data_IF_403874213938
#
_entry.id   IF_403874213938
#
_cell.length_a   1.000
_cell.length_b   1.000
_cell.length_c   1.000
_cell.angle_alpha   90.00
_cell.angle_beta   90.00
_cell.angle_gamma   90.00
#
_symmetry.space_group_name_H-M   'P 1'
#
loop_
_entity.id
_entity.type
_entity.pdbx_description
1 polymer ?
#
# COMPACT_ATOMS: atom_id res chain seq x y z
N UNK A 1 12.06 77.91 34.44
CA UNK A 1 11.20 78.28 33.21
C UNK A 1 11.19 76.93 32.84
N UNK A 2 10.06 76.25 32.82
CA UNK A 2 9.90 74.85 31.69
C UNK A 2 10.78 73.85 31.81
N UNK A 3 10.24 72.67 33.02
CA UNK A 3 9.35 71.53 32.67
C UNK A 3 9.93 70.59 31.39
N UNK A 4 9.78 69.27 31.48
CA UNK A 4 9.50 67.96 31.55
C UNK A 4 10.11 67.07 32.87
N UNK A 5 8.98 66.56 33.54
CA UNK A 5 8.40 65.70 33.58
C UNK A 5 8.49 64.23 33.49
N UNK A 6 9.04 63.33 34.19
CA UNK A 6 8.63 61.85 34.88
C UNK A 6 8.32 61.04 33.86
N UNK A 7 9.09 60.11 33.74
CA UNK A 7 8.67 58.65 34.35
C UNK A 7 9.58 57.80 34.89
N UNK A 8 9.62 57.83 36.44
CA UNK A 8 10.14 57.20 37.70
C UNK A 8 9.44 55.60 37.56
N UNK A 9 10.20 54.25 37.58
CA UNK A 9 9.89 53.26 38.56
C UNK A 9 10.68 51.68 37.65
N UNK A 10 11.55 51.55 38.37
CA UNK A 10 12.07 50.79 39.24
C UNK A 10 11.83 49.19 38.87
N UNK A 11 13.24 48.89 38.50
CA UNK A 11 13.86 47.44 39.10
C UNK A 11 12.99 46.10 38.53
N UNK A 12 14.08 45.13 37.85
CA UNK A 12 15.20 44.43 39.21
C UNK A 12 16.58 43.95 38.17
N UNK A 13 17.64 44.15 38.81
CA UNK A 13 18.59 43.30 38.57
C UNK A 13 18.32 42.39 38.47
N UNK A 14 19.38 40.97 37.53
CA UNK A 14 19.12 39.98 38.04
C UNK A 14 20.29 38.79 36.74
N UNK A 15 20.98 39.07 36.38
CA UNK A 15 22.09 38.69 35.37
C UNK A 15 22.74 38.48 36.20
N UNK A 16 23.44 36.91 36.90
CA UNK A 16 24.80 36.18 37.18
C UNK A 16 24.75 35.22 38.27
N UNK A 17 25.49 34.10 37.42
CA UNK A 17 25.92 33.16 38.25
C UNK A 17 25.14 32.36 39.70
N UNK A 18 24.82 31.24 38.39
CA UNK A 18 24.00 29.98 39.31
C UNK A 18 24.35 28.63 38.46
N UNK A 19 25.60 28.79 38.04
CA UNK A 19 26.73 27.29 37.51
C UNK A 19 27.56 27.01 38.82
N UNK A 20 27.44 25.61 39.48
CA UNK A 20 28.09 24.98 40.16
C UNK A 20 27.51 25.38 42.01
N UNK A 21 27.07 24.10 42.40
CA UNK A 21 26.43 23.86 43.66
C UNK A 21 25.79 23.76 44.50
N UNK A 22 24.57 22.61 43.52
CA UNK A 22 23.98 21.79 45.06
C UNK A 22 24.19 20.23 45.10
N UNK A 23 25.63 19.59 44.97
CA UNK A 23 26.01 18.29 44.66
C UNK A 23 24.97 17.98 46.31
N UNK A 24 23.58 17.52 46.01
CA UNK A 24 23.07 17.08 46.96
C UNK A 24 22.64 15.90 45.95
N UNK A 25 23.12 14.93 46.17
CA UNK A 25 22.60 13.83 45.15
C UNK A 25 21.52 12.65 45.44
N UNK A 26 20.17 13.89 45.19
CA UNK A 26 18.87 13.10 44.55
C UNK A 26 19.60 11.97 43.35
N UNK A 27 19.86 10.62 43.97
CA UNK A 27 19.46 9.78 42.87
C UNK A 27 18.50 10.33 42.31
N UNK A 28 18.67 10.42 40.48
CA UNK A 28 17.38 10.64 39.35
C UNK A 28 17.39 9.07 39.58
N UNK A 29 15.79 9.08 39.96
CA UNK A 29 15.26 7.61 40.36
C UNK A 29 15.23 7.22 38.73
N UNK A 30 15.40 6.18 38.46
CA UNK A 30 15.51 5.88 37.16
C UNK A 30 14.04 5.83 36.58
N UNK A 31 13.57 6.39 35.59
CA UNK A 31 12.02 6.42 35.26
C UNK A 31 11.50 5.00 35.08
N UNK A 32 10.19 4.77 36.02
CA UNK A 32 9.53 3.52 35.68
C UNK A 32 8.92 3.20 34.55
N UNK A 33 8.96 1.80 34.20
CA UNK A 33 8.46 1.63 32.70
C UNK A 33 7.06 1.60 32.75
N UNK A 34 6.21 2.60 31.88
CA UNK A 34 4.71 2.44 31.74
C UNK A 34 4.27 0.76 31.87
N UNK A 35 3.12 0.94 32.77
CA UNK A 35 2.59 -0.26 32.31
C UNK A 35 1.21 -0.37 32.17
N UNK A 36 0.54 -0.88 31.42
CA UNK A 36 -1.30 -1.27 31.20
C UNK A 36 -2.20 -0.75 33.34
N UNK A 37 -1.48 -1.13 33.59
CA UNK A 37 -1.71 -1.11 35.26
C UNK A 37 -1.58 0.17 35.78
N UNK A 38 -0.64 1.41 35.12
CA UNK A 38 -0.49 2.80 35.24
C UNK A 38 -1.26 3.20 34.70
N UNK A 39 -2.94 3.98 35.01
CA UNK A 39 -4.00 4.76 34.35
C UNK A 39 -3.37 5.76 34.54
N UNK A 40 -3.32 6.86 33.54
CA UNK A 40 -2.79 8.42 33.71
C UNK A 40 -4.28 9.11 33.62
N UNK A 41 -5.34 8.93 34.10
CA UNK A 41 -6.04 9.32 33.92
C UNK A 41 -6.58 10.62 33.13
N UNK A 42 -5.83 10.49 32.12
CA UNK A 42 -6.29 11.51 30.96
C UNK A 42 -5.43 12.95 31.57
N UNK A 43 -4.33 12.93 32.33
CA UNK A 43 -3.46 14.18 32.48
C UNK A 43 -2.56 13.85 31.21
N UNK A 44 -2.70 15.41 30.67
CA UNK A 44 -1.39 15.36 29.43
C UNK A 44 -0.46 14.84 29.43
N UNK A 45 0.05 14.16 28.59
CA UNK A 45 1.61 13.35 28.68
C UNK A 45 2.27 14.35 27.15
N UNK A 46 3.63 14.52 27.81
CA UNK A 46 4.61 14.59 26.32
C UNK A 46 5.60 13.82 26.32
N UNK A 47 5.97 13.55 25.79
CA UNK A 47 6.84 11.97 25.07
C UNK A 47 7.85 13.08 24.55
N UNK A 48 10.06 12.53 25.10
CA UNK A 48 10.59 13.78 25.02
C UNK A 48 11.60 12.15 24.92
N UNK A 49 12.78 12.83 24.40
CA UNK A 49 14.24 12.08 23.85
C UNK A 49 15.17 12.93 25.54
N UNK A 50 15.65 11.95 25.87
CA UNK A 50 16.42 12.43 27.06
C UNK A 50 18.10 12.71 26.68
N UNK A 51 19.21 13.57 27.27
CA UNK A 51 20.51 13.51 26.63
C UNK A 51 21.04 12.06 26.61
N UNK A 52 20.49 11.13 27.38
CA UNK A 52 21.29 9.92 26.93
C UNK A 52 20.49 8.68 26.08
N UNK A 53 19.61 9.18 25.10
CA UNK A 53 19.07 8.65 24.11
C UNK A 53 17.74 8.13 24.65
N UNK A 54 17.30 7.98 26.40
CA UNK A 54 16.17 7.29 26.77
C UNK A 54 14.97 7.84 26.11
N UNK A 55 13.83 7.47 25.52
CA UNK A 55 12.73 7.83 25.54
C UNK A 55 11.99 7.91 26.97
N UNK A 56 10.99 8.91 27.52
CA UNK A 56 10.10 8.71 28.70
C UNK A 56 8.55 9.65 28.47
N UNK A 57 7.61 9.45 29.00
CA UNK A 57 6.68 10.01 28.91
C UNK A 57 6.76 10.74 30.29
N UNK A 58 6.61 12.21 30.29
CA UNK A 58 6.37 12.57 31.34
C UNK A 58 4.47 13.48 31.45
N UNK A 59 4.29 13.27 32.81
CA UNK A 59 2.83 13.78 32.76
C UNK A 59 2.85 14.30 34.49
N UNK A 60 1.67 14.62 34.88
CA UNK A 60 1.39 15.07 35.98
C UNK A 60 1.44 13.93 37.52
N UNK A 61 1.20 12.99 36.83
CA UNK A 61 1.74 11.52 37.27
C UNK A 61 3.22 11.14 38.02
N UNK A 62 3.94 11.41 36.66
CA UNK A 62 5.27 11.59 36.81
C UNK A 62 5.86 10.98 35.64
N UNK A 63 6.85 10.46 35.21
CA UNK A 63 7.72 10.39 34.55
C UNK A 63 7.80 8.52 34.12
N UNK A 64 7.79 8.34 32.84
CA UNK A 64 7.79 7.19 32.95
C UNK A 64 8.32 6.71 31.75
N UNK A 65 9.42 5.67 31.69
CA UNK A 65 10.21 4.78 30.74
C UNK A 65 9.24 4.61 29.53
N UNK A 66 9.80 4.75 28.08
CA UNK A 66 8.97 4.12 26.97
C UNK A 66 10.21 3.48 26.34
N UNK A 67 9.80 2.03 26.29
CA UNK A 67 10.76 0.97 25.23
C UNK A 67 9.38 0.12 24.62
N UNK A 68 9.77 -1.31 23.68
CA UNK A 68 8.39 -1.76 23.62
C UNK A 68 7.98 -2.79 24.28
N UNK A 69 7.92 -3.21 25.76
CA UNK A 69 7.17 -3.23 26.81
C UNK A 69 6.49 -2.50 27.55
N UNK A 70 6.80 -1.00 27.16
CA UNK A 70 5.83 -0.19 27.57
C UNK A 70 4.56 0.05 27.03
N UNK A 71 3.75 0.28 28.07
CA UNK A 71 2.23 -0.10 27.60
C UNK A 71 1.28 1.30 28.08
N UNK A 72 0.85 2.23 27.38
CA UNK A 72 0.04 3.41 27.98
C UNK A 72 -1.71 3.00 28.24
N UNK A 73 -1.98 3.18 28.87
CA UNK A 73 -3.81 3.09 29.55
C UNK A 73 -4.11 4.56 30.18
N UNK A 74 -5.08 4.96 29.80
CA UNK A 74 -5.70 6.16 30.20
C UNK A 74 -7.40 5.92 30.44
N UNK A 75 -8.04 6.16 31.30
CA UNK A 75 -9.39 5.76 31.77
C UNK A 75 -10.22 7.22 31.25
N UNK A 76 -9.95 8.65 30.84
CA UNK A 76 -10.26 9.50 30.42
C UNK A 76 -9.64 10.33 29.25
N UNK A 77 -9.81 11.14 28.81
CA UNK A 77 -9.66 12.06 27.56
C UNK A 77 -8.16 12.20 27.88
N UNK A 78 -7.59 11.50 26.86
CA UNK A 78 -5.63 12.12 26.70
C UNK A 78 -5.10 12.63 25.60
N UNK A 79 -4.20 13.66 25.79
CA UNK A 79 -3.63 14.46 25.45
C UNK A 79 -2.00 13.72 25.43
N UNK A 80 -1.71 13.18 23.97
CA UNK A 80 -0.04 12.97 24.46
C UNK A 80 0.94 14.07 23.24
N UNK A 81 1.92 14.62 23.71
CA UNK A 81 2.66 15.70 22.83
C UNK A 81 4.02 14.47 22.13
N UNK A 82 3.96 14.55 21.28
CA UNK A 82 5.07 14.24 20.55
C UNK A 82 6.55 15.29 20.59
N UNK A 83 7.53 15.02 21.38
CA UNK A 83 8.05 16.27 21.28
C UNK A 83 9.47 15.50 21.07
N UNK A 84 10.01 14.37 21.24
CA UNK A 84 11.18 13.41 20.69
C UNK A 84 11.70 13.74 19.68
N UNK A 85 12.99 13.42 19.67
CA UNK A 85 13.77 13.57 18.55
C UNK A 85 14.39 12.83 17.81
N UNK A 86 14.29 11.33 18.22
CA UNK A 86 14.17 9.65 18.11
C UNK A 86 13.15 9.50 17.82
N UNK A 87 13.04 8.30 17.07
CA UNK A 87 11.67 7.53 17.50
C UNK A 87 11.75 6.66 18.62
N UNK A 88 10.36 6.79 18.84
CA UNK A 88 10.28 5.86 20.72
C UNK A 88 9.58 4.67 19.90
N UNK A 89 9.38 3.56 20.15
CA UNK A 89 8.62 2.24 20.58
C UNK A 89 8.06 2.36 22.24
N UNK A 90 6.80 1.72 21.68
CA UNK A 90 6.18 0.55 22.73
C UNK A 90 5.39 -0.31 22.38
N UNK A 91 4.68 -0.58 23.46
CA UNK A 91 3.34 -2.46 22.92
C UNK A 91 2.15 -1.61 23.10
N UNK A 92 1.94 -1.24 23.69
CA UNK A 92 0.53 -1.36 23.09
C UNK A 92 -0.06 0.15 23.89
N UNK A 93 -1.27 0.98 23.12
CA UNK A 93 -2.20 1.86 23.44
C UNK A 93 -3.98 1.18 23.82
N UNK A 94 -4.08 1.97 24.94
CA UNK A 94 -5.20 1.81 25.58
C UNK A 94 -5.80 2.43 26.22
N UNK A 95 -6.71 3.93 25.14
CA UNK A 95 -7.67 5.10 25.73
C UNK A 95 -8.87 4.24 25.66
N UNK A 96 -9.67 4.52 27.33
CA UNK A 96 -11.16 4.10 27.21
C UNK A 96 -12.20 5.67 26.65
N UNK A 97 -11.69 6.69 26.20
CA UNK A 97 -12.21 7.88 25.81
C UNK A 97 -11.43 8.59 24.42
N UNK A 98 -11.01 9.54 24.03
CA UNK A 98 -10.35 10.31 23.32
C UNK A 98 -8.89 10.54 23.54
N UNK A 99 -8.38 9.70 22.59
CA UNK A 99 -7.00 9.86 22.50
C UNK A 99 -6.13 10.95 21.30
N UNK A 100 -6.12 11.89 21.91
CA UNK A 100 -5.51 12.87 20.65
C UNK A 100 -3.57 13.05 20.82
N UNK A 101 -3.12 12.84 19.51
CA UNK A 101 -1.59 13.28 19.25
C UNK A 101 -1.64 14.80 19.35
N UNK A 102 -0.16 14.85 19.49
CA UNK A 102 0.23 16.39 18.41
C UNK A 102 1.62 16.38 18.42
N UNK A 103 2.43 17.57 18.08
CA UNK A 103 3.44 17.79 18.18
C UNK A 103 4.31 17.16 16.35
N UNK A 104 5.77 17.05 16.69
CA UNK A 104 6.05 16.65 15.57
C UNK A 104 7.24 15.12 15.59
N UNK A 105 6.96 14.18 16.74
CA UNK A 105 7.49 13.23 17.69
C UNK A 105 7.44 12.03 16.07
N UNK A 106 8.26 10.75 16.73
CA UNK A 106 7.83 9.79 15.98
C UNK A 106 7.31 8.84 16.75
N UNK A 107 5.97 7.77 17.20
CA UNK A 107 5.41 6.63 17.93
C UNK A 107 5.67 5.43 16.99
N UNK A 108 6.17 4.28 17.75
CA UNK A 108 5.94 3.43 16.81
C UNK A 108 5.19 2.16 18.10
N UNK A 109 3.86 1.81 18.07
CA UNK A 109 3.13 1.35 18.83
C UNK A 109 3.53 -0.16 18.02
N UNK A 110 4.08 -1.50 18.71
CA UNK A 110 4.18 -2.87 18.08
C UNK A 110 4.02 -3.69 19.26
N UNK A 111 2.68 -4.70 19.20
CA UNK A 111 2.53 -6.03 19.87
C UNK A 111 2.11 -6.75 19.18
N UNK A 112 2.42 -8.06 20.06
CA UNK A 112 1.87 -9.16 19.72
C UNK A 112 -0.51 -9.54 19.96
N UNK A 113 -0.95 -8.15 20.64
CA UNK A 113 -1.74 -8.32 21.10
C UNK A 113 -3.00 -7.83 19.68
N UNK A 114 -3.88 -8.24 19.77
CA UNK A 114 -4.72 -7.90 18.86
C UNK A 114 -5.21 -6.93 18.46
N UNK A 115 -5.17 -5.83 19.00
CA UNK A 115 -4.90 -4.30 18.84
C UNK A 115 -4.02 -3.81 19.12
N UNK A 116 -3.13 -2.71 18.44
CA UNK A 116 -2.30 -1.71 18.52
C UNK A 116 -2.11 -0.72 19.55
N UNK A 117 -3.24 0.22 19.16
CA UNK A 117 -3.91 1.21 20.02
C UNK A 117 -5.38 1.34 19.47
N UNK A 118 -6.26 1.27 20.87
CA UNK A 118 -7.32 0.96 21.15
C UNK A 118 -8.66 2.55 21.85
N UNK A 119 -8.90 2.72 21.01
CA UNK A 119 -9.61 4.07 21.65
C UNK A 119 -11.28 4.15 21.47
N UNK A 120 -11.50 4.32 22.61
CA UNK A 120 -13.25 3.98 23.36
C UNK A 120 -13.78 5.18 22.50
N UNK A 121 -13.24 6.71 22.27
CA UNK A 121 -14.24 7.66 21.83
C UNK A 121 -13.59 7.99 20.48
N UNK A 122 -12.97 9.13 20.15
CA UNK A 122 -11.92 9.83 19.10
C UNK A 122 -10.78 9.53 18.76
N UNK A 123 -10.24 9.08 17.93
CA UNK A 123 -8.43 9.35 17.77
C UNK A 123 -8.58 10.84 16.76
N UNK A 124 -7.94 11.55 17.95
CA UNK A 124 -7.31 12.94 17.00
C UNK A 124 -5.87 13.27 16.68
N UNK A 125 -5.33 12.80 15.67
CA UNK A 125 -3.97 13.36 15.45
C UNK A 125 -3.79 14.75 14.82
N UNK A 126 -2.78 15.39 15.27
CA UNK A 126 -2.06 16.50 14.79
C UNK A 126 -3.83 17.54 14.81
N UNK A 127 -4.77 17.32 15.26
CA UNK A 127 -5.66 18.45 15.38
C UNK A 127 -6.02 19.70 15.73
N UNK A 128 -6.01 20.99 15.02
CA UNK A 128 -6.10 21.96 15.36
C UNK A 128 -4.41 22.91 15.56
N UNK A 129 -3.47 21.65 15.45
CA UNK A 129 -2.24 22.15 15.31
C UNK A 129 -1.67 22.31 14.14
N UNK A 130 -2.02 23.46 13.62
CA UNK A 130 -1.70 24.07 12.28
C UNK A 130 -0.08 23.47 11.85
N UNK A 131 0.88 23.05 12.38
CA UNK A 131 1.75 22.38 12.19
C UNK A 131 2.44 21.08 12.86
N UNK A 132 1.12 20.52 13.17
CA UNK A 132 1.42 19.20 13.97
C UNK A 132 2.14 17.89 12.81
N UNK A 133 3.55 17.83 12.86
CA UNK A 133 3.83 17.19 11.54
C UNK A 133 4.59 15.00 11.94
N UNK A 134 3.84 15.11 13.10
CA UNK A 134 4.34 13.72 13.65
C UNK A 134 3.80 12.33 12.95
N UNK A 135 4.44 11.58 13.41
CA UNK A 135 4.38 10.12 12.51
C UNK A 135 3.98 9.55 13.86
N UNK A 136 2.62 8.21 13.89
CA UNK A 136 2.42 7.33 14.70
C UNK A 136 2.22 5.93 13.58
N UNK A 137 2.58 5.31 13.83
CA UNK A 137 2.55 3.84 13.50
C UNK A 137 2.16 3.18 14.81
N UNK A 138 1.10 2.28 14.12
CA UNK A 138 0.65 0.85 15.19
C UNK A 138 0.52 -0.62 14.44
N UNK A 139 1.62 -1.40 14.70
CA UNK A 139 1.57 -2.68 14.42
C UNK A 139 0.80 -4.07 15.43
N UNK A 140 -0.40 -4.58 15.23
CA UNK A 140 -0.71 -5.69 15.70
C UNK A 140 -0.75 -6.90 15.12
N UNK A 141 -1.27 -7.79 16.26
CA UNK A 141 -1.60 -9.42 15.44
C UNK A 141 -2.98 -9.31 14.71
N UNK A 142 -4.22 -8.37 15.21
CA UNK A 142 -5.33 -8.51 14.77
C UNK A 142 -5.74 -7.19 13.83
N UNK A 143 -5.53 -5.85 14.28
CA UNK A 143 -5.75 -4.59 13.91
C UNK A 143 -4.90 -3.42 14.30
N UNK A 144 -4.33 -2.87 13.87
CA UNK A 144 -3.72 -1.99 13.95
C UNK A 144 -3.68 -0.81 14.98
N UNK A 145 -5.14 -0.22 14.27
CA UNK A 145 -5.54 1.14 15.36
C UNK A 145 -6.79 0.86 14.99
N UNK A 146 -7.67 0.74 16.21
CA UNK A 146 -9.42 0.57 16.33
C UNK A 146 -9.92 2.03 16.90
N UNK A 147 -10.77 2.33 16.21
CA UNK A 147 -11.74 3.44 17.17
C UNK A 147 -12.81 3.22 17.15
N UNK A 148 -13.52 3.12 18.41
CA UNK A 148 -15.11 2.91 18.31
C UNK A 148 -15.64 3.91 17.77
N UNK A 149 -15.18 5.20 17.56
CA UNK A 149 -16.08 6.90 17.34
C UNK A 149 -15.68 6.89 16.14
N UNK A 150 -14.60 8.41 15.99
CA UNK A 150 -14.20 8.78 14.72
C UNK A 150 -12.59 8.86 14.79
N UNK A 151 -12.32 8.99 13.41
CA UNK A 151 -10.99 9.32 13.21
C UNK A 151 -10.43 10.98 12.57
N UNK A 152 -10.19 11.57 13.46
CA UNK A 152 -10.28 13.04 13.23
C UNK A 152 -8.67 13.44 12.84
N UNK A 153 -8.38 14.05 11.53
CA UNK A 153 -6.26 14.50 11.62
C UNK A 153 -6.74 15.82 10.22
N UNK A 154 -5.95 17.17 10.96
CA UNK A 154 -5.29 18.03 10.29
C UNK A 154 -4.09 18.33 9.94
N UNK A 155 -2.98 16.95 9.97
CA UNK A 155 -1.62 16.94 9.74
C UNK A 155 -1.14 15.41 9.75
N UNK A 156 -0.02 15.49 9.55
CA UNK A 156 0.79 14.44 10.63
C UNK A 156 0.66 13.22 9.49
N UNK A 157 1.37 11.87 10.00
CA UNK A 157 0.94 10.90 9.57
C UNK A 157 0.88 9.77 10.25
N UNK A 158 -0.45 8.96 10.13
CA UNK A 158 -1.00 8.02 11.35
C UNK A 158 -1.12 6.81 10.33
N UNK A 159 -0.02 5.46 10.91
CA UNK A 159 -0.18 4.06 10.14
C UNK A 159 -0.62 3.26 10.97
N UNK A 160 -1.70 2.45 10.80
CA UNK A 160 -2.42 1.08 11.22
C UNK A 160 -1.38 -0.23 10.22
N UNK A 161 -1.10 -1.11 10.94
CA UNK A 161 -0.71 -2.54 10.27
C UNK A 161 -1.29 -3.74 11.17
N UNK A 162 -2.20 -4.70 10.82
CA UNK A 162 -3.22 -5.57 11.28
C UNK A 162 -2.93 -6.75 10.40
N UNK A 163 -3.63 -8.21 10.67
CA UNK A 163 -3.72 -9.16 10.26
C UNK A 163 -5.12 -9.22 9.09
N UNK A 164 -6.11 -8.62 9.93
CA UNK A 164 -7.21 -8.20 10.06
C UNK A 164 -7.97 -6.86 9.20
N UNK A 165 -7.31 -5.99 9.89
CA UNK A 165 -7.33 -4.35 9.47
C UNK A 165 -6.05 -3.49 9.61
N UNK A 166 -5.90 -3.09 9.09
CA UNK A 166 -4.90 -1.85 9.08
C UNK A 166 -5.43 -0.46 10.05
N UNK A 167 -6.85 -0.31 9.56
CA UNK A 167 -7.18 0.87 10.90
C UNK A 167 -9.02 0.81 10.46
N UNK A 168 -9.57 0.52 11.54
CA UNK A 168 -10.76 0.02 11.42
C UNK A 168 -11.13 1.02 12.58
N UNK A 169 -12.43 2.13 12.11
CA UNK A 169 -13.70 2.95 12.29
C UNK A 169 -15.03 2.11 12.92
N UNK A 170 -15.10 2.14 14.06
CA UNK A 170 -17.01 2.32 14.02
C UNK A 170 -18.28 3.34 13.18
N UNK A 171 -17.29 4.35 12.85
CA UNK A 171 -18.17 5.76 12.29
C UNK A 171 -17.33 6.16 11.20
N UNK A 172 -16.97 7.33 11.87
CA UNK A 172 -16.15 8.00 10.12
C UNK A 172 -14.71 8.42 10.12
N UNK A 173 -14.26 8.31 9.42
CA UNK A 173 -12.48 8.77 8.66
C UNK A 173 -12.29 9.89 8.03
N UNK A 174 -12.14 10.69 9.33
CA UNK A 174 -12.01 12.35 8.04
C UNK A 174 -10.39 12.66 8.81
N UNK A 175 -9.32 12.51 7.83
CA UNK A 175 -8.01 13.58 7.88
C UNK A 175 -8.80 14.59 6.63
N UNK A 176 -7.82 16.27 6.77
CA UNK A 176 -8.04 17.24 6.22
C UNK A 176 -6.41 17.84 6.05
N UNK A 177 -6.20 18.77 5.47
CA UNK A 177 -4.83 19.54 5.25
C UNK A 177 -3.75 18.53 4.47
N UNK A 178 -2.66 18.43 4.78
CA UNK A 178 -2.18 17.28 4.83
C UNK A 178 -1.49 16.56 5.70
N UNK A 179 -2.32 15.89 6.33
CA UNK A 179 -2.90 14.69 6.69
C UNK A 179 -2.56 13.65 5.99
N UNK A 180 -2.13 12.51 6.57
CA UNK A 180 -1.57 11.13 6.04
C UNK A 180 -2.16 9.89 7.14
N UNK A 181 -3.41 8.91 6.61
CA UNK A 181 -3.77 8.14 6.92
C UNK A 181 -3.54 6.82 6.06
N UNK A 182 -2.60 5.91 6.76
CA UNK A 182 -2.64 4.55 6.03
C UNK A 182 -2.63 3.20 7.04
N UNK A 183 -3.42 2.20 6.40
CA UNK A 183 -3.79 1.37 6.97
C UNK A 183 -3.28 -0.03 6.05
N UNK A 184 -2.95 -1.05 6.58
CA UNK A 184 -2.40 -2.03 5.60
C UNK A 184 -2.52 -3.39 6.77
N UNK A 185 -3.64 -4.50 5.69
CA UNK A 185 -4.15 -5.96 6.46
C UNK A 185 -3.15 -6.60 5.38
N UNK A 186 -3.09 -8.24 6.10
CA UNK A 186 -2.34 -9.31 4.94
C UNK A 186 -3.39 -9.96 4.60
N UNK A 187 -4.93 -9.71 5.39
CA UNK A 187 -5.41 -10.81 5.00
C UNK A 187 -7.35 -10.27 4.99
N UNK A 188 -7.35 -8.87 5.57
CA UNK A 188 -8.58 -8.28 5.28
C UNK A 188 -8.42 -7.35 4.96
N UNK A 189 -9.08 -5.85 5.37
CA UNK A 189 -9.39 -4.61 4.69
C UNK A 189 -8.08 -3.64 5.27
N UNK A 190 -7.37 -3.26 4.01
CA UNK A 190 -6.45 -1.96 4.62
C UNK A 190 -7.36 -1.23 5.84
N UNK A 191 -8.24 -0.30 5.46
CA UNK A 191 -9.06 1.03 5.76
C UNK A 191 -10.31 0.74 6.12
N UNK A 192 -11.04 0.05 6.94
CA UNK A 192 -12.76 0.25 7.72
C UNK A 192 -13.56 1.17 8.23
N UNK A 193 -14.10 1.36 7.54
CA UNK A 193 -15.27 2.52 8.27
C UNK A 193 -16.36 2.05 8.26
N UNK A 194 -17.30 1.78 9.39
CA UNK A 194 -19.07 2.09 9.29
C UNK A 194 -19.43 2.78 8.38
N UNK A 195 -18.99 4.03 8.76
CA UNK A 195 -19.50 5.32 8.03
C UNK A 195 -18.74 5.93 7.06
N UNK A 196 -18.60 7.06 6.97
CA UNK A 196 -17.43 7.78 5.58
C UNK A 196 -15.96 7.58 5.87
N UNK A 197 -15.34 7.53 4.99
CA UNK A 197 -14.24 7.65 4.18
C UNK A 197 -13.70 9.06 3.50
N UNK A 198 -13.15 9.55 4.34
CA UNK A 198 -13.04 11.16 3.45
C UNK A 198 -11.45 11.75 3.39
N UNK A 199 -11.24 12.57 2.45
CA UNK A 199 -9.82 13.04 2.15
C UNK A 199 -9.96 14.70 1.82
N UNK A 200 -10.06 15.60 2.68
CA UNK A 200 -10.52 16.97 2.50
C UNK A 200 -9.00 17.56 2.53
N UNK A 201 -9.11 18.59 1.25
CA UNK A 201 -8.20 19.92 1.82
C UNK A 201 -6.47 19.59 1.26
N UNK A 202 -6.45 18.45 0.81
CA UNK A 202 -4.98 17.84 0.04
C UNK A 202 -4.50 16.44 0.62
N UNK A 203 -5.44 16.14 2.05
CA UNK A 203 -5.48 15.03 2.87
C UNK A 203 -5.25 13.78 1.90
N UNK A 204 -4.38 12.82 2.20
CA UNK A 204 -3.91 11.81 1.55
C UNK A 204 -4.47 9.99 2.34
N UNK A 205 -5.22 9.46 1.99
CA UNK A 205 -5.98 8.30 2.52
C UNK A 205 -5.51 6.95 1.61
N UNK A 206 -4.83 5.87 2.20
CA UNK A 206 -4.00 4.94 1.62
C UNK A 206 -4.46 3.61 2.62
N UNK A 207 -5.45 3.04 1.97
CA UNK A 207 -5.56 1.71 2.43
C UNK A 207 -5.05 0.48 1.60
N UNK A 208 -4.66 -0.71 2.00
CA UNK A 208 -3.61 -1.81 1.21
C UNK A 208 -4.15 -3.08 2.27
N UNK A 209 -5.31 -4.00 1.20
CA UNK A 209 -5.56 -5.31 1.99
C UNK A 209 -5.88 -6.47 1.09
N UNK A 210 -5.77 -7.67 1.29
CA UNK A 210 -5.87 -8.56 0.95
C UNK A 210 -7.75 -8.61 0.19
N UNK A 211 -8.62 -8.50 0.81
CA UNK A 211 -10.12 -8.24 -0.08
C UNK A 211 -10.36 -7.15 -0.37
N UNK A 212 -10.05 -5.79 0.11
CA UNK A 212 -9.76 -4.71 0.03
C UNK A 212 -8.81 -3.29 0.47
N UNK A 213 -8.56 -2.35 -0.26
CA UNK A 213 -7.89 -1.38 0.09
C UNK A 213 -8.82 -0.89 1.13
N UNK A 214 -10.07 -0.16 0.91
CA UNK A 214 -10.43 0.61 2.01
C UNK A 214 -11.90 0.55 1.67
N UNK A 215 -12.69 0.24 2.93
CA UNK A 215 -14.37 0.04 2.64
C UNK A 215 -15.07 0.61 3.89
N UNK A 216 -16.13 1.10 3.36
CA UNK A 216 -17.28 2.06 3.75
C UNK A 216 -18.53 1.16 3.80
N UNK A 217 -19.01 1.02 4.89
CA UNK A 217 -20.42 0.21 5.23
C UNK A 217 -21.75 0.59 4.74
N UNK A 218 -21.78 2.05 5.29
CA UNK A 218 -23.43 2.60 5.07
C UNK A 218 -23.28 4.00 3.98
N UNK A 219 -22.31 4.51 3.84
CA UNK A 219 -21.93 5.69 3.27
C UNK A 219 -20.33 5.81 2.12
N UNK A 220 -20.55 6.90 2.13
CA UNK A 220 -19.14 7.46 1.16
C UNK A 220 -18.01 6.87 1.23
N UNK A 221 -17.33 6.72 -0.09
CA UNK A 221 -15.93 6.88 0.11
C UNK A 221 -15.23 8.20 -1.34
N UNK A 222 -14.74 9.35 0.10
CA UNK A 222 -15.42 10.68 -0.76
C UNK A 222 -13.59 11.60 -0.53
N UNK A 223 -13.03 12.23 -1.66
CA UNK A 223 -11.94 12.67 -2.25
C UNK A 223 -12.48 13.94 -2.17
N UNK A 224 -11.77 15.24 -1.97
CA UNK A 224 -12.58 16.76 -2.21
C UNK A 224 -11.48 17.25 -1.90
N UNK A 225 -11.10 18.63 -2.80
CA UNK A 225 -10.22 19.63 -2.86
C UNK A 225 -9.14 19.02 -3.76
N UNK A 226 -7.93 20.20 -4.15
CA UNK A 226 -7.13 19.90 -5.13
C UNK A 226 -5.89 19.00 -4.14
N UNK A 227 -4.75 18.26 -4.37
CA UNK A 227 -4.45 17.06 -3.80
C UNK A 227 -4.88 16.32 -2.90
N UNK A 228 -6.39 16.50 -2.52
CA UNK A 228 -6.74 15.22 -1.92
C UNK A 228 -6.69 14.29 -2.51
N UNK A 229 -6.41 13.23 -1.69
CA UNK A 229 -6.14 11.58 -2.41
C UNK A 229 -6.88 10.44 -1.75
N UNK A 230 -7.52 9.15 -2.04
CA UNK A 230 -8.09 8.04 -1.55
C UNK A 230 -7.34 6.91 -2.53
N UNK A 231 -6.64 6.07 -2.11
CA UNK A 231 -5.90 4.85 -3.00
C UNK A 231 -6.50 3.61 -2.02
N UNK A 232 -7.17 2.83 -2.65
CA UNK A 232 -7.30 1.57 -2.14
C UNK A 232 -6.52 0.77 -3.08
N UNK A 233 -5.82 -0.39 -2.59
CA UNK A 233 -5.15 -1.56 -2.60
C UNK A 233 -5.61 -2.57 -2.34
N UNK A 234 -6.05 -3.65 -3.47
CA UNK A 234 -6.43 -4.82 -3.36
C UNK A 234 -5.30 -6.00 -3.60
N UNK A 235 -4.59 -6.86 -3.02
CA UNK A 235 -4.06 -8.26 -3.41
C UNK A 235 -4.66 -9.22 -3.79
N UNK A 236 -6.14 -9.32 -4.09
CA UNK A 236 -6.75 -10.38 -4.25
C UNK A 236 -7.89 -9.62 -5.61
N UNK A 237 -7.83 -9.51 -6.72
CA UNK A 237 -8.94 -9.00 -7.81
C UNK A 237 -9.89 -10.09 -7.83
N UNK A 238 -10.27 -11.12 -7.73
CA UNK A 238 -11.13 -11.81 -7.14
C UNK A 238 -11.85 -11.59 -6.29
N UNK A 239 -11.21 -11.23 -5.30
CA UNK A 239 -13.02 -10.42 -4.27
C UNK A 239 -13.98 -10.27 -4.57
N UNK A 240 -14.97 -10.35 -3.68
CA UNK A 240 -16.10 -9.89 -3.91
C UNK A 240 -16.30 -8.47 -3.62
N UNK A 241 -15.04 -7.64 -3.29
CA UNK A 241 -15.30 -6.72 -2.88
C UNK A 241 -14.19 -5.70 -3.74
N UNK A 242 -14.65 -4.39 -4.44
CA UNK A 242 -13.57 -3.38 -4.91
C UNK A 242 -12.53 -2.74 -4.34
N UNK A 243 -11.28 -2.46 -4.68
CA UNK A 243 -10.18 -2.33 -3.92
C UNK A 243 -10.44 -0.95 -3.05
N UNK A 244 -11.86 0.07 -3.66
CA UNK A 244 -12.20 1.15 -3.07
C UNK A 244 -13.67 0.95 -2.68
N UNK A 245 -14.24 0.43 -1.80
CA UNK A 245 -15.55 -0.56 -1.38
C UNK A 245 -16.46 0.52 -0.66
N UNK A 246 -17.61 1.02 -1.16
CA UNK A 246 -18.69 1.76 -0.42
C UNK A 246 -19.64 0.81 -0.44
N UNK A 247 -20.28 -0.17 0.42
CA UNK A 247 -21.52 -0.85 -0.04
C UNK A 247 -22.40 -0.11 -0.43
N UNK A 248 -22.91 0.76 0.48
CA UNK A 248 -24.57 1.20 0.57
C UNK A 248 -24.29 2.47 -0.73
N UNK A 249 -23.55 3.37 -1.04
CA UNK A 249 -23.21 4.49 -1.45
C UNK A 249 -22.23 4.28 -2.77
N UNK A 250 -21.34 5.36 -2.93
CA UNK A 250 -20.64 5.75 -3.78
C UNK A 250 -19.51 6.02 -4.19
N UNK A 251 -18.52 6.13 -4.72
CA UNK A 251 -16.98 6.64 -4.27
C UNK A 251 -17.49 7.95 -4.90
N UNK A 252 -16.55 9.12 -4.68
CA UNK A 252 -16.52 10.33 -5.25
C UNK A 252 -15.32 11.36 -4.88
N UNK A 253 -15.00 11.74 -6.57
CA UNK A 253 -13.81 12.78 -6.27
C UNK A 253 -14.03 14.34 -7.16
N UNK A 254 -13.78 15.21 -5.90
CA UNK A 254 -14.97 16.67 -6.32
C UNK A 254 -13.56 17.49 -6.61
N UNK A 255 -13.25 18.92 -7.04
CA UNK A 255 -12.90 19.48 -6.88
C UNK A 255 -11.16 19.60 -6.94
N UNK A 256 -10.60 18.47 -8.15
CA UNK A 256 -9.33 18.12 -8.52
C UNK A 256 -8.57 16.80 -7.85
N UNK A 257 -9.73 16.36 -6.67
CA UNK A 257 -9.23 15.23 -5.84
C UNK A 257 -9.10 13.90 -6.76
N UNK A 258 -8.70 12.78 -6.55
CA UNK A 258 -8.36 11.61 -7.01
C UNK A 258 -8.46 10.49 -5.90
N UNK A 259 -9.31 9.73 -6.57
CA UNK A 259 -9.86 8.21 -5.93
C UNK A 259 -9.08 7.12 -7.00
N UNK A 260 -8.46 6.67 -6.38
CA UNK A 260 -7.42 5.22 -6.68
C UNK A 260 -7.90 3.71 -6.46
N UNK A 261 -7.91 3.32 -7.50
CA UNK A 261 -8.10 2.00 -7.28
C UNK A 261 -6.90 0.81 -7.67
N UNK A 262 -6.32 0.44 -7.35
CA UNK A 262 -5.17 -0.30 -7.54
C UNK A 262 -4.98 -2.05 -6.95
N UNK A 263 -5.00 -2.71 -8.19
CA UNK A 263 -5.35 -4.10 -7.92
C UNK A 263 -3.70 -4.97 -8.50
N UNK A 264 -3.29 -5.51 -7.59
CA UNK A 264 -1.74 -5.45 -7.41
C UNK A 264 -1.21 -7.19 -7.32
N UNK A 265 -0.74 -7.52 -8.66
CA UNK A 265 -0.99 -8.60 -9.17
C UNK A 265 -2.29 -9.41 -9.25
N UNK A 266 -2.49 -8.45 -10.02
CA UNK A 266 -4.02 -9.21 -10.74
C UNK A 266 -3.79 -11.24 -11.32
N UNK A 267 -4.53 -11.56 -11.17
CA UNK A 267 -4.45 -13.34 -12.03
C UNK A 267 -4.74 -12.91 -13.07
N UNK A 268 -5.12 -11.95 -13.75
CA UNK A 268 -4.92 -12.48 -15.27
C UNK A 268 -3.89 -11.94 -15.91
N UNK A 269 -3.97 -12.37 -17.31
CA UNK A 269 -2.19 -12.20 -18.09
C UNK A 269 -2.46 -10.93 -18.72
N UNK A 270 -1.84 -10.69 -19.44
CA UNK A 270 -2.16 -9.49 -21.10
C UNK A 270 -1.14 -10.62 -21.94
N UNK A 271 -1.83 -10.62 -23.06
CA UNK A 271 -1.66 -11.32 -24.33
C UNK A 271 -1.56 -10.23 -25.08
N UNK A 272 -1.15 -10.89 -26.74
CA UNK A 272 -1.55 -9.95 -27.78
C UNK A 272 -2.63 -10.23 -28.78
N UNK A 273 -3.39 -11.72 -28.17
CA UNK A 273 -4.69 -11.87 -28.95
C UNK A 273 -5.66 -12.35 -28.34
N UNK A 274 -5.59 -12.56 -27.15
CA UNK A 274 -7.00 -12.55 -26.15
C UNK A 274 -7.43 -11.45 -25.66
N UNK A 275 -8.27 -10.42 -25.45
CA UNK A 275 -8.24 -9.27 -24.80
C UNK A 275 -8.64 -9.57 -23.36
N UNK A 276 -8.50 -9.16 -22.47
CA UNK A 276 -8.75 -8.68 -21.10
C UNK A 276 -9.49 -7.96 -21.13
N UNK A 277 -10.93 -8.19 -20.43
CA UNK A 277 -11.94 -7.57 -20.04
C UNK A 277 -12.26 -7.19 -18.50
N UNK A 278 -11.71 -6.33 -18.58
CA UNK A 278 -11.25 -5.71 -16.27
C UNK A 278 -12.80 -6.14 -15.88
N UNK A 279 -13.51 -5.75 -16.73
CA UNK A 279 -15.03 -5.62 -16.29
C UNK A 279 -15.41 -6.95 -16.01
N UNK A 280 -14.86 -7.88 -16.29
CA UNK A 280 -15.40 -9.10 -16.22
C UNK A 280 -15.35 -9.56 -14.26
N UNK A 281 -14.05 -8.86 -13.97
CA UNK A 281 -14.24 -8.94 -12.31
C UNK A 281 -14.88 -8.30 -11.40
N UNK A 282 -15.86 -9.20 -10.23
CA UNK A 282 -17.06 -8.31 -9.70
C UNK A 282 -16.08 -7.09 -8.92
N UNK A 283 -14.79 -6.99 -8.39
CA UNK A 283 -13.87 -6.46 -8.24
C UNK A 283 -14.15 -5.11 -8.69
N UNK A 284 -13.86 -5.19 -10.26
CA UNK A 284 -13.31 -4.03 -10.93
C UNK A 284 -14.77 -3.37 -11.56
N UNK A 285 -15.98 -4.54 -11.86
CA UNK A 285 -17.06 -4.09 -12.04
C UNK A 285 -18.43 -2.95 -11.57
N UNK A 286 -17.58 -3.11 -10.39
CA UNK A 286 -18.59 -2.40 -9.21
C UNK A 286 -18.38 -0.80 -9.96
N UNK A 287 -17.04 -0.40 -9.82
CA UNK A 287 -17.19 0.96 -9.92
C UNK A 287 -16.57 1.45 -11.14
N UNK A 288 -16.07 0.57 -12.54
CA UNK A 288 -15.93 0.86 -13.67
C UNK A 288 -17.14 -0.18 -14.57
N UNK A 289 -18.06 0.04 -15.03
CA UNK A 289 -18.89 -0.07 -16.12
C UNK A 289 -18.40 -0.49 -17.95
N UNK A 290 -17.60 0.31 -18.00
CA UNK A 290 -17.20 0.46 -19.46
C UNK A 290 -16.20 0.88 -19.41
N UNK A 291 -15.00 0.07 -19.56
CA UNK A 291 -13.54 0.27 -20.17
C UNK A 291 -13.40 1.50 -21.11
N UNK A 292 -14.02 1.47 -21.81
CA UNK A 292 -13.80 2.42 -23.22
C UNK A 292 -14.27 4.38 -22.45
N UNK A 293 -14.96 4.21 -22.07
CA UNK A 293 -14.88 5.52 -20.87
C UNK A 293 -13.64 5.98 -20.17
N UNK A 294 -12.75 5.30 -20.21
CA UNK A 294 -10.88 5.51 -19.74
C UNK A 294 -10.07 5.49 -20.96
N UNK A 295 -9.17 6.69 -20.33
CA UNK A 295 -7.95 6.54 -20.50
C UNK A 295 -6.60 5.68 -20.51
N UNK A 296 -6.46 4.85 -20.87
CA UNK A 296 -5.47 3.58 -20.88
C UNK A 296 -4.07 4.41 -21.16
N UNK A 297 -3.11 3.68 -20.15
CA UNK A 297 -1.80 3.90 -20.58
C UNK A 297 -0.97 3.03 -19.50
N UNK A 298 0.07 2.30 -19.72
CA UNK A 298 1.08 1.42 -19.43
C UNK A 298 2.47 2.20 -18.80
N UNK A 299 2.53 1.40 -17.98
CA UNK A 299 4.44 1.37 -17.99
C UNK A 299 5.05 -0.22 -17.87
N UNK A 300 5.92 -0.48 -18.49
CA UNK A 300 6.37 0.19 -20.18
C UNK A 300 4.87 -0.09 -21.13
N UNK A 301 5.39 1.10 -21.58
CA UNK A 301 4.10 1.26 -23.14
C UNK A 301 3.46 0.55 -23.81
N UNK A 302 3.15 -0.77 -23.94
CA UNK A 302 2.98 -1.77 -24.11
C UNK A 302 1.70 -2.72 -23.77
N UNK A 303 0.86 -2.05 -23.56
CA UNK A 303 -0.41 -2.53 -23.17
C UNK A 303 -1.64 -0.86 -23.44
N UNK A 304 -2.64 -1.54 -24.75
CA UNK A 304 -3.30 -0.65 -25.25
C UNK A 304 -5.24 -1.25 -25.26
N UNK A 305 -5.68 -0.34 -25.29
CA UNK A 305 -7.42 -1.01 -25.55
C UNK A 305 -7.68 -1.37 -26.67
N UNK A 306 -8.11 -2.25 -26.91
CA UNK A 306 -8.34 -3.04 -28.40
C UNK A 306 -9.79 -2.51 -28.94
N UNK A 307 -9.98 -2.86 -30.38
CA UNK A 307 -11.29 -2.21 -30.73
C UNK A 307 -12.22 -2.96 -30.20
N UNK A 308 -12.08 -4.13 -29.27
CA UNK A 308 -13.53 -4.64 -28.65
C UNK A 308 -13.91 -4.17 -27.64
N UNK A 309 -12.59 -3.31 -26.90
CA UNK A 309 -13.19 -2.88 -25.42
C UNK A 309 -12.15 -3.42 -24.43
N UNK A 310 -11.35 -4.29 -24.55
CA UNK A 310 -10.34 -4.90 -23.96
C UNK A 310 -9.13 -4.70 -23.85
N UNK A 311 -8.16 -5.25 -23.05
CA UNK A 311 -6.73 -4.61 -23.16
C UNK A 311 -5.88 -5.68 -23.97
N UNK A 312 -5.33 -5.27 -24.36
CA UNK A 312 -3.98 -6.13 -25.47
C UNK A 312 -2.35 -5.42 -25.30
N UNK A 313 -1.43 -6.58 -25.43
CA UNK A 313 -0.23 -6.31 -25.41
C UNK A 313 0.29 -6.00 -26.90
N UNK A 314 1.25 -4.99 -27.24
CA UNK A 314 1.95 -4.84 -27.81
C UNK A 314 2.90 -5.72 -28.40
N UNK A 315 2.81 -6.73 -28.28
CA UNK A 315 4.28 -7.06 -28.57
C UNK A 315 5.49 -6.95 -29.50
N UNK A 316 5.58 -6.08 -30.18
CA UNK A 316 6.32 -5.29 -31.08
C UNK A 316 7.28 -4.43 -30.28
N UNK A 317 7.10 -4.11 -28.91
CA UNK A 317 7.58 -3.38 -28.08
C UNK A 317 8.30 -4.53 -26.55
N UNK A 318 8.13 -5.30 -26.94
CA UNK A 318 9.08 -6.90 -26.58
C UNK A 318 7.75 -7.01 -24.95
N UNK A 319 8.65 -7.91 -24.51
CA UNK A 319 8.16 -8.85 -23.19
C UNK A 319 8.62 -8.42 -21.88
N UNK A 320 7.87 -7.32 -21.35
CA UNK A 320 8.34 -6.49 -19.58
C UNK A 320 7.91 -7.72 -18.72
N UNK A 321 9.29 -7.88 -17.81
CA UNK A 321 8.38 -8.92 -16.57
C UNK A 321 6.87 -8.83 -16.47
N UNK A 322 6.78 -6.97 -15.93
CA UNK A 322 5.69 -7.05 -15.42
C UNK A 322 5.40 -5.85 -15.88
N UNK A 323 3.77 -5.11 -16.12
CA UNK A 323 3.29 -3.68 -16.85
C UNK A 323 2.45 -3.12 -15.75
N UNK A 324 2.76 -1.90 -15.79
CA UNK A 324 1.36 -1.28 -14.83
C UNK A 324 0.68 -0.72 -15.77
N UNK A 325 -0.69 -1.03 -15.66
CA UNK A 325 -1.55 -0.42 -16.28
C UNK A 325 -2.56 0.47 -15.85
N UNK A 326 -2.62 1.41 -16.52
CA UNK A 326 -3.51 2.14 -15.69
C UNK A 326 -4.65 3.16 -16.23
N UNK A 327 -5.90 2.92 -16.10
CA UNK A 327 -7.46 3.23 -16.83
C UNK A 327 -7.32 4.64 -15.78
N UNK A 328 -7.45 5.52 -16.69
CA UNK A 328 -7.69 7.34 -15.78
C UNK A 328 -9.31 7.91 -16.50
N UNK A 329 -10.22 8.53 -16.05
CA UNK A 329 -11.46 8.70 -16.11
C UNK A 329 -11.47 10.05 -15.45
N UNK A 330 -11.82 11.55 -16.34
CA UNK A 330 -12.24 12.69 -16.00
C UNK A 330 -13.46 12.89 -15.75
N UNK A 331 -14.07 13.94 -15.49
CA UNK A 331 -15.20 14.31 -15.26
C UNK A 331 -16.33 14.75 -17.07
N UNK A 332 -15.19 15.37 -17.93
CA UNK A 332 -15.63 15.93 -19.29
C UNK A 332 -15.77 14.26 -20.10
N UNK A 333 -15.86 13.27 -18.89
CA UNK A 333 -16.42 11.75 -20.10
C UNK A 333 -17.59 11.16 -18.93
N UNK A 334 -18.20 11.59 -18.53
CA UNK A 334 -19.32 11.01 -17.43
C UNK A 334 -20.77 11.01 -18.60
N UNK A 335 -21.26 9.78 -18.61
CA UNK A 335 -22.54 9.45 -19.62
C UNK A 335 -24.02 9.33 -18.84
N UNK A 336 -23.49 9.30 -17.59
CA UNK A 336 -25.10 8.57 -16.72
C UNK A 336 -25.29 9.42 -15.25
N UNK A 337 -26.09 9.68 -14.53
CA UNK A 337 -26.84 10.05 -13.24
C UNK A 337 -26.24 8.93 -12.08
N UNK A 338 -26.53 8.05 -12.98
CA UNK A 338 -26.53 6.44 -11.60
C UNK A 338 -25.30 5.37 -12.34
N UNK A 339 -24.10 6.16 -11.84
CA UNK A 339 -22.43 5.32 -11.71
C UNK A 339 -22.39 6.05 -10.10
N UNK A 340 -21.84 4.55 -9.51
CA UNK A 340 -21.24 3.84 -8.34
C UNK A 340 -20.03 4.90 -8.05
N UNK A 341 -19.02 5.83 -9.30
CA UNK A 341 -18.38 6.58 -8.97
C UNK A 341 -18.87 7.88 -9.66
N UNK A 342 -19.23 9.00 -8.64
CA UNK A 342 -19.13 10.74 -8.95
C UNK A 342 -18.09 10.86 -9.35
N UNK A 343 -17.66 11.67 -10.30
CA UNK A 343 -16.80 12.83 -10.19
C UNK A 343 -17.28 13.99 -11.09
N UNK A 344 -16.92 15.26 -10.33
CA UNK A 344 -17.23 16.08 -10.24
C UNK A 344 -15.99 17.43 -10.25
N UNK A 345 -16.18 18.17 -10.74
CA UNK A 345 -15.14 19.83 -10.72
C UNK A 345 -13.94 19.34 -10.76
N UNK A 346 -13.81 18.58 -12.02
CA UNK A 346 -11.95 18.06 -12.20
C UNK A 346 -11.51 17.01 -11.58
N UNK A 347 -12.44 16.40 -10.86
CA UNK A 347 -12.21 15.35 -10.07
C UNK A 347 -12.03 14.25 -10.92
N UNK A 348 -10.97 12.97 -10.42
CA UNK A 348 -10.67 12.19 -11.30
C UNK A 348 -10.50 10.51 -10.15
N UNK A 349 -10.93 9.59 -11.63
CA UNK A 349 -10.93 8.19 -10.93
C UNK A 349 -9.61 7.61 -11.71
N UNK A 350 -9.18 7.07 -11.08
CA UNK A 350 -7.66 5.58 -11.84
C UNK A 350 -7.72 4.71 -11.35
N UNK A 351 -7.76 3.38 -12.11
CA UNK A 351 -7.99 2.19 -11.74
C UNK A 351 -6.79 1.51 -12.96
N UNK A 352 -5.79 1.21 -11.49
CA UNK A 352 -4.62 0.65 -11.35
C UNK A 352 -4.31 -0.91 -11.54
N UNK A 353 -3.57 -1.42 -12.33
CA UNK A 353 -3.44 -3.16 -12.62
C UNK A 353 -2.21 -2.58 -12.17
N UNK A 354 -1.10 -3.35 -10.81
CA UNK A 354 0.13 -3.16 -10.39
C UNK A 354 0.67 -4.07 -10.29
N UNK A 355 2.03 -4.29 -11.30
CA UNK A 355 2.68 -5.71 -11.57
C UNK A 355 1.76 -6.69 -12.11
N UNK A 356 1.15 -6.68 -12.86
CA UNK A 356 0.43 -7.52 -13.91
C UNK A 356 0.84 -7.97 -14.74
N UNK A 357 1.01 -9.50 -14.95
CA UNK A 357 1.70 -10.35 -15.91
C UNK A 357 1.81 -10.58 -17.43
N UNK A 358 2.60 -10.79 -18.29
CA UNK A 358 2.61 -10.99 -19.52
C UNK A 358 2.84 -12.35 -20.19
N UNK A 359 2.36 -12.43 -21.35
CA UNK A 359 1.65 -14.47 -21.54
C UNK A 359 2.31 -13.46 -23.15
N UNK A 360 3.63 -12.97 -23.24
CA UNK A 360 4.02 -12.99 -24.33
C UNK A 360 5.19 -13.72 -25.12
N UNK A 361 4.64 -14.93 -25.38
CA UNK A 361 5.35 -15.81 -25.64
C UNK A 361 5.14 -16.47 -27.55
N UNK A 362 6.11 -17.04 -27.56
CA UNK A 362 5.80 -17.72 -29.00
C UNK A 362 6.03 -19.05 -29.15
N UNK A 363 5.47 -19.66 -29.43
CA UNK A 363 5.99 -21.39 -29.90
C UNK A 363 6.90 -21.94 -30.57
N UNK A 364 7.86 -22.80 -29.88
CA UNK A 364 9.10 -22.81 -30.36
C UNK A 364 8.79 -24.98 -30.51
N UNK A 365 9.11 -25.27 -31.72
CA UNK A 365 8.70 -26.52 -32.16
C UNK A 365 9.81 -27.02 -32.13
N UNK A 366 10.42 -27.93 -31.27
CA UNK A 366 11.18 -29.16 -30.65
C UNK A 366 10.94 -29.86 -31.70
N UNK A 367 11.68 -30.83 -32.51
CA UNK A 367 11.40 -32.28 -32.87
C UNK A 367 12.43 -32.65 -32.59
N UNK A 368 12.24 -34.00 -33.04
CA UNK A 368 13.26 -35.22 -32.95
C UNK A 368 13.40 -36.35 -33.45
N UNK A 369 14.56 -36.39 -34.25
CA UNK A 369 14.47 -37.45 -35.59
C UNK A 369 15.32 -37.89 -35.00
N UNK A 370 15.19 -39.73 -35.10
CA UNK A 370 16.32 -41.06 -34.77
C UNK A 370 16.42 -41.65 -36.08
N UNK A 371 17.51 -42.11 -36.61
CA UNK A 371 18.11 -42.35 -37.80
C UNK A 371 17.69 -43.98 -37.90
N UNK A 372 17.06 -44.92 -38.55
CA UNK A 372 16.22 -45.51 -39.15
C UNK A 372 17.67 -46.56 -39.96
N UNK A 373 18.18 -47.16 -39.40
CA UNK A 373 18.96 -48.13 -39.83
C UNK A 373 18.74 -49.34 -41.15
N UNK A 374 17.35 -49.37 -41.02
CA UNK A 374 16.83 -49.71 -42.03
C UNK A 374 16.61 -49.18 -43.63
N UNK A 375 16.47 -48.26 -43.40
CA UNK A 375 15.46 -47.30 -44.41
C UNK A 375 16.47 -46.75 -44.61
N UNK A 376 17.67 -45.84 -43.67
CA UNK A 376 18.96 -45.25 -43.70
C UNK A 376 18.29 -43.27 -44.41
N UNK A 377 16.98 -43.75 -43.18
CA UNK A 377 16.30 -42.42 -43.31
C UNK A 377 16.27 -41.93 -41.80
N UNK A 378 16.27 -40.60 -41.45
CA UNK A 378 15.88 -39.97 -40.47
C UNK A 378 13.89 -39.71 -40.27
N UNK A 379 13.63 -40.43 -39.05
CA UNK A 379 12.18 -40.72 -38.55
C UNK A 379 11.33 -39.67 -38.18
N UNK A 380 10.50 -39.10 -37.55
CA UNK A 380 10.09 -38.25 -36.61
C UNK A 380 9.55 -39.05 -34.88
N UNK A 381 10.11 -39.19 -33.80
CA UNK A 381 10.65 -39.93 -33.00
C UNK A 381 9.34 -39.22 -32.60
N UNK A 382 9.72 -37.77 -31.89
CA UNK A 382 8.73 -36.98 -31.34
C UNK A 382 8.64 -35.72 -31.25
N UNK A 383 7.52 -34.74 -31.17
CA UNK A 383 7.22 -32.84 -31.40
C UNK A 383 6.68 -32.12 -30.11
N UNK A 384 7.38 -31.65 -29.74
CA UNK A 384 7.34 -30.80 -28.45
C UNK A 384 7.47 -29.35 -29.06
N UNK A 385 6.18 -28.52 -29.07
CA UNK A 385 5.96 -27.13 -28.88
C UNK A 385 6.22 -26.54 -27.06
N UNK A 386 6.63 -25.93 -27.23
CA UNK A 386 7.33 -24.72 -26.09
C UNK A 386 6.81 -23.38 -25.84
N UNK A 387 6.20 -23.09 -24.96
CA UNK A 387 6.18 -21.26 -25.07
C UNK A 387 7.13 -20.64 -24.84
N UNK A 388 7.63 -19.69 -25.22
CA UNK A 388 8.87 -19.11 -24.91
C UNK A 388 8.72 -17.50 -25.29
N UNK A 389 9.44 -16.85 -24.14
CA UNK A 389 9.07 -15.33 -23.83
C UNK A 389 9.59 -14.95 -24.86
N UNK A 390 8.82 -14.04 -25.85
CA UNK A 390 9.43 -13.12 -26.91
C UNK A 390 11.02 -11.63 -25.87
N UNK A 391 11.96 -11.76 -27.07
CA UNK A 391 13.02 -10.84 -27.30
C UNK A 391 13.66 -12.03 -25.51
N UNK A 392 13.36 -13.18 -25.03
CA UNK A 392 14.59 -13.85 -25.08
C UNK A 392 15.23 -15.18 -25.70
N UNK A 393 16.70 -15.20 -25.33
CA UNK A 393 17.48 -16.19 -26.42
C UNK A 393 16.88 -17.64 -26.06
N UNK A 394 16.73 -18.19 -27.12
CA UNK A 394 16.50 -19.42 -27.09
C UNK A 394 17.95 -20.36 -27.80
N UNK A 395 18.24 -20.82 -26.53
CA UNK A 395 19.36 -21.50 -26.25
C UNK A 395 19.36 -23.47 -27.01
N UNK A 396 19.65 -23.47 -27.63
CA UNK A 396 19.18 -24.80 -28.43
C UNK A 396 19.81 -26.03 -27.67
N UNK A 397 20.90 -25.96 -27.02
CA UNK A 397 21.54 -26.44 -26.07
C UNK A 397 20.72 -27.27 -24.65
N UNK A 398 19.72 -26.20 -24.35
CA UNK A 398 19.15 -26.19 -23.17
C UNK A 398 17.78 -27.29 -23.41
N UNK A 399 17.57 -28.23 -24.63
CA UNK A 399 16.81 -28.42 -25.12
C UNK A 399 16.51 -30.11 -25.59
N UNK A 400 17.39 -31.07 -25.62
CA UNK A 400 18.16 -32.18 -26.05
C UNK A 400 16.77 -32.92 -25.58
N UNK A 401 16.64 -33.82 -26.18
CA UNK A 401 15.60 -34.87 -25.98
C UNK A 401 16.40 -36.41 -24.83
N UNK A 402 15.79 -36.30 -23.58
CA UNK A 402 15.90 -37.87 -22.77
C UNK A 402 15.54 -38.88 -23.15
N UNK A 403 16.44 -39.66 -23.98
CA UNK A 403 16.08 -41.12 -24.08
C UNK A 403 15.85 -41.82 -22.62
N UNK A 404 16.01 -42.69 -22.73
CA UNK A 404 15.79 -44.34 -21.72
C UNK A 404 17.14 -44.31 -20.94
N UNK A 405 17.39 -44.53 -19.81
CA UNK A 405 18.59 -44.50 -18.90
C UNK A 405 19.31 -45.65 -19.50
N UNK A 406 18.94 -46.40 -20.26
CA UNK A 406 19.80 -47.48 -20.61
C UNK A 406 19.77 -47.51 -22.33
N UNK A 407 19.38 -46.22 -23.22
CA UNK A 407 19.64 -46.56 -24.44
C UNK A 407 21.44 -45.40 -24.47
N UNK A 408 21.91 -46.48 -25.78
CA UNK A 408 23.29 -45.48 -25.81
C UNK A 408 22.63 -44.50 -27.24
N UNK A 409 23.00 -43.43 -27.19
CA UNK A 409 21.98 -41.93 -27.71
C UNK A 409 23.32 -41.05 -28.31
N UNK A 410 23.69 -40.99 -29.50
CA UNK A 410 24.11 -39.63 -30.30
C UNK A 410 23.70 -38.60 -30.64
N UNK A 411 24.10 -37.42 -30.07
CA UNK A 411 22.99 -36.45 -30.54
C UNK A 411 24.03 -36.10 -32.23
N UNK A 412 23.77 -36.55 -33.25
CA UNK A 412 24.18 -35.78 -34.45
C UNK A 412 24.73 -34.51 -34.76
N UNK A 413 23.24 -33.82 -34.91
CA UNK A 413 23.37 -32.74 -35.62
C UNK A 413 21.67 -31.66 -34.76
N UNK A 414 21.79 -30.34 -34.73
CA UNK A 414 20.69 -29.52 -34.54
C UNK A 414 20.83 -28.69 -35.87
N UNK A 415 19.52 -28.10 -36.34
CA UNK A 415 19.94 -27.31 -37.68
C UNK A 415 19.59 -26.16 -37.44
N UNK A 416 19.77 -25.46 -36.13
CA UNK A 416 19.54 -24.24 -36.06
C UNK A 416 21.05 -23.48 -34.92
N UNK A 417 21.22 -22.65 -34.82
CA UNK A 417 22.21 -21.94 -33.68
C UNK A 417 21.10 -21.56 -32.29
N UNK A 418 21.65 -21.47 -31.66
CA UNK A 418 20.91 -20.06 -30.69
C UNK A 418 20.24 -19.16 -31.46
N UNK A 419 19.00 -18.58 -31.18
CA UNK A 419 18.43 -17.37 -31.79
C UNK A 419 17.85 -16.75 -30.76
N UNK A 420 17.54 -14.90 -31.41
CA UNK A 420 16.53 -14.44 -30.22
C UNK A 420 15.58 -14.58 -31.13
N UNK A 421 14.52 -14.84 -30.03
CA UNK A 421 12.74 -15.28 -29.99
C UNK A 421 11.97 -13.79 -30.45
N UNK A 422 11.70 -13.44 -31.55
CA UNK A 422 11.33 -12.09 -32.02
C UNK A 422 9.73 -12.42 -32.93
N UNK A 423 8.50 -11.85 -33.10
CA UNK A 423 7.57 -11.92 -33.61
C UNK A 423 7.46 -12.14 -35.33
N UNK A 424 7.89 -13.54 -35.48
CA UNK A 424 7.62 -13.53 -37.17
C UNK A 424 6.28 -14.47 -37.83
N UNK A 425 6.21 -14.05 -39.64
CA UNK A 425 5.73 -14.93 -39.64
C UNK A 425 5.46 -16.34 -39.91
N UNK A 426 7.24 -16.37 -39.71
CA UNK A 426 7.92 -17.92 -39.78
C UNK A 426 7.51 -18.71 -38.29
N UNK A 427 7.40 -20.32 -38.59
CA UNK A 427 7.44 -20.85 -37.34
C UNK A 427 8.77 -20.93 -37.01
N UNK A 428 8.70 -21.26 -35.59
CA UNK A 428 10.38 -21.57 -35.16
C UNK A 428 10.51 -22.91 -34.94
N UNK A 429 10.76 -23.70 -35.86
CA UNK A 429 11.12 -25.01 -35.73
C UNK A 429 12.70 -25.52 -35.49
N UNK A 430 12.95 -26.01 -34.73
CA UNK A 430 14.35 -26.84 -34.40
C UNK A 430 14.48 -28.25 -34.56
N UNK A 431 15.16 -28.51 -35.31
CA UNK A 431 15.22 -30.30 -35.17
C UNK A 431 16.52 -31.02 -35.10
N UNK A 432 16.12 -31.64 -33.91
CA UNK A 432 17.45 -32.35 -33.31
C UNK A 432 17.18 -33.84 -34.19
N UNK A 433 18.85 -34.02 -34.33
CA UNK A 433 18.69 -35.50 -34.80
C UNK A 433 20.21 -36.39 -34.32
N UNK A 434 19.27 -37.68 -34.20
CA UNK A 434 19.63 -38.70 -32.99
C UNK A 434 20.49 -39.88 -33.65
N UNK A 435 21.18 -40.65 -33.47
CA UNK A 435 21.73 -41.96 -33.89
C UNK A 435 21.46 -42.58 -32.52
N UNK A 436 20.33 -43.83 -32.27
CA UNK A 436 19.84 -44.36 -30.74
C UNK A 436 20.00 -45.90 -31.22
N UNK A 437 20.84 -46.21 -30.47
CA UNK A 437 20.38 -47.76 -29.80
C UNK A 437 19.40 -47.95 -28.92
N UNK A 438 18.40 -48.57 -29.37
CA UNK A 438 17.54 -49.19 -28.27
C UNK A 438 18.19 -50.04 -27.98
N UNK A 439 18.11 -50.18 -26.22
CA UNK A 439 18.12 -51.49 -25.29
C UNK A 439 17.40 -52.99 -25.44
#
# INVERSE_FOLDING_TARGET
MVKIKNVAGVLFFGLSAGLLAVAGGQKAFAAELLTANTDLNGYAATVTTKADGTNVLTTKKGEYLLNENASLYSSKIITITLNNTKPVNMGAINAKRTLEFRGNGELNVNTNQEVGINVGDHLKAFKFTKYGKGHVTAKAAGTGIFVHNEIQMDGGTVEGVGTNYGVYSENDIKPYNDAVLKGTSSEGTGIYAYRDIYAWKGATVVGEGKVSGARSIIAHIQAEGAGSSITGISTDINSSLSALHADKQMLRAYSGAVVREEYRKPTFEITEDVPVFVTDFASVARNMKDMKNYTWVSEPDNVFLNGQGGLLGDISKGTPKEVKIIGSRQESKLHNKNEVSQIKTNGKHEVIFSEAPTGFTIPVTTKYWIHNEETNEFVLYDEIERQIDINTMFKVNDYPYTFGPDDEVSLEKIDKDDFLVIKSDDEYVVNYYYRVDFA
#
